data_IF_069488170432
#
_entry.id   IF_069488170432
#
_cell.length_a   1.000
_cell.length_b   1.000
_cell.length_c   1.000
_cell.angle_alpha   90.00
_cell.angle_beta   90.00
_cell.angle_gamma   90.00
#
_symmetry.space_group_name_H-M   'P 1'
#
loop_
_entity.id
_entity.type
_entity.pdbx_description
1 polymer ?
#
# COMPACT_ATOMS: atom_id res chain seq x y z
N UNK A 1 -14.23 -4.87 -33.19
CA UNK A 1 -13.91 -5.07 -31.85
C UNK A 1 -12.07 -5.04 -32.01
N UNK A 2 -11.26 -4.50 -31.39
CA UNK A 2 -10.10 -4.26 -31.41
C UNK A 2 -9.51 -5.54 -30.06
N UNK A 3 -9.02 -6.44 -31.08
CA UNK A 3 -8.04 -7.30 -30.66
C UNK A 3 -7.49 -7.04 -29.32
N UNK A 4 -7.50 -6.86 -28.20
CA UNK A 4 -6.92 -7.24 -26.91
C UNK A 4 -5.32 -7.86 -26.94
N UNK A 5 -4.31 -7.25 -26.88
CA UNK A 5 -2.87 -8.36 -27.42
C UNK A 5 -2.67 -8.72 -25.85
N UNK A 6 -2.98 -10.19 -25.95
CA UNK A 6 -2.39 -11.20 -24.98
C UNK A 6 -1.32 -10.78 -24.38
N UNK A 7 -1.23 -10.88 -23.06
CA UNK A 7 -0.10 -10.48 -22.05
C UNK A 7 1.39 -11.48 -22.61
N UNK A 8 2.11 -11.00 -23.14
CA UNK A 8 3.70 -11.65 -22.99
C UNK A 8 4.22 -11.78 -21.92
N UNK A 9 4.55 -13.03 -20.90
CA UNK A 9 5.08 -12.98 -19.87
C UNK A 9 6.55 -13.35 -20.26
N UNK A 10 6.93 -14.14 -21.19
CA UNK A 10 8.49 -13.85 -21.94
C UNK A 10 9.06 -13.00 -22.28
N UNK A 11 8.59 -12.09 -22.06
CA UNK A 11 9.36 -10.28 -22.59
C UNK A 11 8.97 -9.33 -21.35
N UNK A 12 8.44 -10.11 -20.11
CA UNK A 12 8.39 -8.72 -19.03
C UNK A 12 9.89 -9.06 -18.25
N UNK A 13 9.94 -8.02 -17.37
CA UNK A 13 11.15 -7.86 -16.77
C UNK A 13 10.84 -8.69 -15.12
N UNK A 14 9.72 -8.82 -15.26
CA UNK A 14 9.13 -9.57 -14.07
C UNK A 14 8.58 -11.00 -14.11
N UNK A 15 9.07 -11.99 -15.46
CA UNK A 15 8.88 -13.16 -16.16
C UNK A 15 9.26 -13.81 -14.39
N UNK A 16 10.22 -13.63 -13.52
CA UNK A 16 10.64 -14.42 -12.96
C UNK A 16 10.02 -14.64 -11.47
N UNK A 17 9.30 -13.23 -11.44
CA UNK A 17 8.79 -13.20 -10.43
C UNK A 17 7.17 -13.38 -10.66
N UNK A 18 6.59 -13.34 -11.87
CA UNK A 18 5.49 -14.49 -12.00
C UNK A 18 5.92 -16.20 -12.48
N UNK A 19 6.61 -16.53 -12.85
CA UNK A 19 6.78 -17.92 -12.31
C UNK A 19 6.67 -18.00 -11.06
N UNK A 20 7.45 -17.56 -10.02
CA UNK A 20 7.65 -18.10 -8.59
C UNK A 20 6.71 -18.06 -7.86
N UNK A 21 5.84 -16.83 -7.89
CA UNK A 21 4.56 -16.98 -7.23
C UNK A 21 2.95 -17.42 -8.25
N UNK A 22 3.50 -18.09 -9.22
CA UNK A 22 2.41 -18.78 -9.78
C UNK A 22 1.43 -18.12 -10.90
N UNK A 23 1.93 -17.07 -11.36
CA UNK A 23 0.92 -16.12 -11.76
C UNK A 23 1.17 -16.10 -13.34
N UNK A 24 0.60 -16.17 -14.35
CA UNK A 24 0.45 -16.05 -15.66
C UNK A 24 0.72 -14.49 -16.44
N UNK A 25 -0.28 -13.75 -15.71
CA UNK A 25 0.21 -11.48 -15.89
C UNK A 25 0.10 -11.21 -14.30
N UNK A 26 0.27 -9.81 -14.59
CA UNK A 26 0.34 -8.68 -13.72
C UNK A 26 -0.97 -9.00 -12.84
N UNK A 27 -2.27 -9.44 -13.39
CA UNK A 27 -3.66 -9.36 -12.82
C UNK A 27 -3.70 -10.44 -11.91
N UNK A 28 -2.92 -11.46 -12.51
CA UNK A 28 -3.21 -12.74 -11.58
C UNK A 28 -1.76 -12.43 -10.58
N UNK A 29 -0.86 -12.09 -10.64
CA UNK A 29 -0.14 -11.58 -9.63
C UNK A 29 -0.40 -10.72 -7.82
N UNK A 30 -1.52 -9.61 -8.70
CA UNK A 30 -2.34 -8.88 -7.68
C UNK A 30 -3.23 -9.66 -7.20
N UNK A 31 -3.98 -10.72 -7.77
CA UNK A 31 -4.99 -11.46 -6.83
C UNK A 31 -4.25 -12.27 -5.98
N UNK A 32 -2.84 -13.29 -6.28
CA UNK A 32 -2.22 -13.72 -5.15
C UNK A 32 -1.96 -12.87 -3.93
N UNK A 33 -1.44 -11.51 -4.33
CA UNK A 33 -0.93 -10.63 -3.05
C UNK A 33 -2.75 -10.24 -2.82
N UNK A 34 -3.54 -10.08 -3.08
CA UNK A 34 -4.48 -9.27 -2.70
C UNK A 34 -5.27 -10.34 -1.44
N UNK A 35 -5.32 -11.77 -2.08
CA UNK A 35 -5.55 -13.07 -1.16
C UNK A 35 -4.98 -13.10 0.37
N UNK A 36 -3.38 -12.69 -0.08
CA UNK A 36 -2.76 -13.11 1.17
C UNK A 36 -2.88 -11.73 1.73
N UNK A 37 -2.98 -10.06 1.50
CA UNK A 37 -2.67 -9.67 1.88
C UNK A 37 -4.34 -9.53 3.18
N UNK A 38 -5.69 -9.79 2.36
CA UNK A 38 -6.42 -9.97 3.49
C UNK A 38 -6.70 -10.80 4.33
N UNK A 39 -6.18 -11.94 4.05
CA UNK A 39 -6.12 -13.04 5.21
C UNK A 39 -5.61 -12.32 6.20
N UNK A 40 -3.86 -11.76 6.01
CA UNK A 40 -3.24 -11.40 7.34
C UNK A 40 -3.82 -10.00 7.99
N UNK A 41 -4.68 -9.02 7.33
CA UNK A 41 -5.65 -8.47 7.76
C UNK A 41 -6.41 -8.57 8.76
N UNK A 42 -7.51 -9.81 8.16
CA UNK A 42 -8.66 -10.44 9.09
C UNK A 42 -8.10 -11.24 10.40
N UNK A 43 -6.72 -11.78 10.11
CA UNK A 43 -6.21 -12.89 11.39
C UNK A 43 -5.33 -11.62 11.98
N UNK A 44 -5.18 -10.33 11.47
CA UNK A 44 -4.34 -9.22 12.35
C UNK A 44 -2.88 -9.92 12.55
N UNK A 45 -2.24 -10.68 11.41
CA UNK A 45 -0.83 -10.91 11.61
C UNK A 45 -0.25 -9.89 10.59
N UNK A 46 -0.74 -9.00 9.33
CA UNK A 46 0.17 -8.31 8.96
C UNK A 46 0.95 -7.82 9.13
N UNK A 47 2.39 -7.72 8.94
CA UNK A 47 3.37 -7.38 9.93
C UNK A 47 5.11 -6.67 8.98
N UNK A 48 4.97 -5.75 8.25
CA UNK A 48 6.21 -5.64 7.31
C UNK A 48 7.45 -6.41 7.90
N UNK A 49 7.71 -6.46 9.03
CA UNK A 49 9.09 -7.15 9.58
C UNK A 49 9.27 -8.63 9.31
N UNK A 50 7.81 -9.20 9.11
CA UNK A 50 7.92 -10.39 8.39
C UNK A 50 8.22 -11.56 7.41
N UNK A 51 9.61 -11.49 6.96
CA UNK A 51 10.05 -11.67 5.70
C UNK A 51 9.25 -13.10 5.38
N UNK A 52 8.75 -13.84 6.26
CA UNK A 52 8.15 -14.97 5.67
C UNK A 52 6.41 -14.66 5.07
N UNK A 53 5.93 -13.67 5.28
CA UNK A 53 4.64 -13.52 4.88
C UNK A 53 5.34 -13.16 3.34
N UNK A 54 4.03 -13.75 2.55
CA UNK A 54 3.83 -13.82 0.82
C UNK A 54 4.06 -12.35 0.41
N UNK A 55 3.47 -11.17 1.42
CA UNK A 55 2.94 -9.94 0.98
C UNK A 55 4.68 -8.98 0.95
N UNK A 56 5.09 -9.83 1.78
CA UNK A 56 6.89 -9.02 2.03
C UNK A 56 7.58 -9.56 0.36
N UNK A 57 7.62 -11.08 0.20
CA UNK A 57 8.22 -11.78 -0.57
C UNK A 57 7.69 -10.97 -1.67
N UNK A 58 6.86 -10.57 -2.41
CA UNK A 58 6.16 -10.31 -3.30
C UNK A 58 6.61 -8.63 -3.93
N UNK A 59 6.66 -7.72 -2.57
CA UNK A 59 7.12 -6.86 -2.50
C UNK A 59 8.35 -6.11 -2.55
N UNK A 60 9.08 -7.54 -2.24
CA UNK A 60 10.87 -7.32 -2.03
C UNK A 60 11.49 -7.59 -3.90
N UNK A 61 10.79 -8.83 -4.60
CA UNK A 61 11.07 -9.14 -5.60
C UNK A 61 10.39 -8.30 -6.63
N UNK A 62 9.60 -7.49 -6.68
CA UNK A 62 8.91 -6.10 -6.94
C UNK A 62 9.66 -5.37 -7.24
N UNK A 63 10.66 -4.99 -5.88
CA UNK A 63 10.80 -3.38 -5.89
C UNK A 63 12.43 -3.65 -6.69
N UNK A 64 12.88 -4.72 -6.37
CA UNK A 64 14.21 -5.73 -6.95
C UNK A 64 14.21 -5.36 -8.25
N UNK A 65 13.17 -5.58 -9.08
CA UNK A 65 13.13 -5.12 -10.82
C UNK A 65 12.96 -3.72 -10.72
N UNK A 66 12.03 -2.98 -9.68
CA UNK A 66 12.04 -1.71 -9.79
C UNK A 66 10.85 -1.72 -11.12
N UNK A 67 10.21 -0.82 -10.41
CA UNK A 67 8.97 0.02 -11.20
C UNK A 67 9.40 0.88 -12.54
N UNK A 68 10.88 1.37 -12.63
CA UNK A 68 11.02 2.46 -13.90
C UNK A 68 11.29 1.62 -14.87
N UNK A 69 11.39 -0.12 -14.51
CA UNK A 69 12.43 -0.71 -15.81
C UNK A 69 10.91 -1.54 -16.66
N UNK A 70 9.68 -1.41 -16.18
CA UNK A 70 8.74 -2.07 -16.38
C UNK A 70 7.75 -0.77 -17.17
N UNK A 71 8.16 -1.54 -18.84
CA UNK A 71 8.19 -0.84 -20.36
C UNK A 71 6.43 -0.78 -20.25
N UNK A 72 5.69 -1.87 -20.29
CA UNK A 72 4.29 -2.20 -20.36
C UNK A 72 3.38 -1.26 -18.92
N UNK A 73 2.31 -0.22 -19.66
CA UNK A 73 1.95 0.56 -19.11
C UNK A 73 0.94 -0.17 -18.07
N UNK A 74 0.48 -1.15 -18.52
CA UNK A 74 -0.76 -2.26 -17.77
C UNK A 74 -0.28 -3.06 -16.74
N UNK A 75 0.73 -3.52 -17.36
CA UNK A 75 1.71 -4.04 -16.19
C UNK A 75 2.24 -3.13 -15.17
N UNK A 76 3.15 -2.42 -15.56
CA UNK A 76 3.07 -1.01 -14.39
C UNK A 76 1.79 -0.73 -13.54
N UNK A 77 0.91 0.00 -13.98
CA UNK A 77 -0.01 0.08 -12.83
C UNK A 77 -0.41 -1.18 -11.95
N UNK A 78 -0.52 -2.75 -12.70
CA UNK A 78 -0.84 -3.34 -11.47
C UNK A 78 0.36 -3.85 -10.41
N UNK A 79 1.46 -3.53 -10.81
CA UNK A 79 2.26 -3.35 -10.31
C UNK A 79 2.68 -2.20 -9.50
N UNK A 80 2.45 -1.25 -9.50
CA UNK A 80 2.04 0.27 -8.52
C UNK A 80 1.33 0.09 -7.54
N UNK A 81 0.11 -0.97 -8.29
CA UNK A 81 -1.18 -0.95 -7.40
C UNK A 81 -0.76 -2.16 -6.17
N UNK A 82 -0.22 -3.09 -6.56
CA UNK A 82 0.53 -3.82 -5.50
C UNK A 82 1.54 -3.17 -4.07
N UNK A 83 2.67 -2.37 -4.97
CA UNK A 83 3.41 -1.79 -4.05
C UNK A 83 2.65 -0.58 -3.11
N UNK A 84 1.98 -0.23 -3.63
CA UNK A 84 1.02 1.60 -3.35
C UNK A 84 0.42 0.54 -2.42
N UNK A 85 -0.41 -0.49 -1.97
CA UNK A 85 -0.58 -0.94 -1.33
C UNK A 85 -0.60 -1.60 0.07
N UNK A 86 0.64 -1.83 -0.35
CA UNK A 86 2.25 -2.93 0.43
C UNK A 86 2.64 -1.54 1.83
N UNK A 87 3.15 -0.39 1.33
CA UNK A 87 3.40 0.54 1.77
C UNK A 87 2.04 1.34 2.58
N UNK A 88 0.61 1.52 1.78
CA UNK A 88 -0.15 2.05 2.59
C UNK A 88 -0.20 1.22 3.86
N UNK A 89 -0.80 -0.04 3.79
CA UNK A 89 -0.85 -0.86 5.11
C UNK A 89 0.33 -0.87 6.06
N UNK A 90 1.62 -0.49 5.46
CA UNK A 90 3.02 -0.75 5.97
C UNK A 90 2.81 0.79 7.38
N UNK A 91 1.86 1.66 6.65
CA UNK A 91 2.11 2.92 7.40
C UNK A 91 1.54 2.75 8.90
N UNK A 92 -0.06 1.96 8.60
CA UNK A 92 -0.29 1.83 10.42
C UNK A 92 0.43 0.91 10.67
N UNK A 93 1.23 -0.33 10.40
CA UNK A 93 1.63 -1.19 11.06
C UNK A 93 3.05 -0.79 11.99
N UNK A 94 3.86 0.58 11.21
CA UNK A 94 4.77 1.14 11.68
C UNK A 94 4.69 2.22 12.83
N UNK A 95 3.44 2.79 12.67
CA UNK A 95 3.13 3.70 13.41
C UNK A 95 2.37 2.98 14.98
N UNK A 96 1.27 1.96 14.78
CA UNK A 96 0.60 1.30 15.92
C UNK A 96 1.03 -0.33 16.42
N UNK A 97 1.93 -0.32 15.64
CA UNK A 97 2.51 -2.07 16.22
C UNK A 97 3.81 -2.00 16.70
N UNK A 98 4.94 -0.87 15.94
CA UNK A 98 6.11 0.14 16.04
C UNK A 98 6.15 0.44 16.67
N UNK A 99 5.34 1.50 16.89
CA UNK A 99 5.93 3.38 17.22
C UNK A 99 6.96 3.98 16.62
N UNK A 100 7.29 3.54 15.22
CA UNK A 100 7.90 3.93 14.23
C UNK A 100 7.52 4.90 13.45
N UNK A 101 7.81 6.00 14.29
CA UNK A 101 7.35 7.28 13.10
C UNK A 101 7.77 7.45 11.83
N UNK A 102 9.44 7.17 12.08
CA UNK A 102 10.68 7.51 10.78
C UNK A 102 9.86 6.68 9.79
N UNK A 103 9.65 5.28 9.93
CA UNK A 103 9.46 4.67 9.08
C UNK A 103 8.08 4.81 8.50
N UNK A 104 7.16 5.25 9.40
CA UNK A 104 5.85 5.64 8.85
C UNK A 104 5.64 6.55 7.84
N UNK A 105 6.63 7.97 8.36
CA UNK A 105 7.16 8.97 7.04
C UNK A 105 7.72 7.90 6.22
N UNK A 106 8.52 7.36 5.71
CA UNK A 106 9.15 7.08 4.67
C UNK A 106 8.59 6.12 3.86
N UNK A 107 7.47 4.80 4.75
CA UNK A 107 6.65 4.25 3.55
C UNK A 107 5.50 5.31 3.26
N UNK A 108 4.16 6.71 4.06
CA UNK A 108 3.66 7.28 3.75
C UNK A 108 4.13 7.93 2.38
N UNK A 109 5.45 8.62 2.54
CA UNK A 109 6.10 9.18 1.24
C UNK A 109 5.65 8.28 0.09
N UNK A 110 6.23 7.36 -0.12
CA UNK A 110 6.16 6.21 -1.13
C UNK A 110 4.72 5.62 -1.36
N UNK A 111 3.84 5.32 -0.64
CA UNK A 111 2.40 5.47 -0.85
C UNK A 111 1.89 6.27 -1.28
N UNK A 112 1.93 7.40 -1.30
CA UNK A 112 1.83 8.76 -1.99
C UNK A 112 1.89 8.78 -3.57
N UNK A 113 3.48 8.76 -3.30
CA UNK A 113 4.10 8.51 -4.80
C UNK A 113 3.50 7.59 -5.80
N UNK A 114 2.99 6.38 -4.85
CA UNK A 114 2.36 5.06 -5.99
C UNK A 114 1.32 5.80 -6.21
N UNK A 115 0.53 6.42 -5.45
CA UNK A 115 -1.13 6.42 -5.72
C UNK A 115 -1.43 7.18 -6.82
N UNK A 116 -2.20 6.59 -7.77
CA UNK A 116 -2.72 7.78 -8.95
C UNK A 116 -3.27 8.99 -8.33
N UNK A 117 -3.48 9.71 -8.60
CA UNK A 117 -4.35 11.35 -8.51
C UNK A 117 -5.88 11.06 -8.25
N UNK A 118 -6.37 10.31 -8.96
CA UNK A 118 -8.17 10.53 -9.00
C UNK A 118 -8.24 8.41 -7.76
N UNK A 119 -7.12 8.43 -7.31
CA UNK A 119 -7.32 6.99 -6.39
C UNK A 119 -8.51 7.29 -5.39
N UNK A 120 -9.24 6.18 -5.26
CA UNK A 120 -10.54 6.28 -4.40
C UNK A 120 -9.96 6.10 -3.33
N UNK A 121 -9.28 5.90 -2.78
CA UNK A 121 -8.47 5.73 -1.49
C UNK A 121 -7.47 6.86 -1.04
N UNK A 122 -8.50 7.88 0.04
CA UNK A 122 -7.93 9.29 0.50
C UNK A 122 -7.32 9.13 1.76
N UNK A 123 -7.06 7.98 2.23
CA UNK A 123 -6.55 8.19 3.71
C UNK A 123 -4.98 7.79 3.81
N UNK A 124 -3.82 7.85 2.15
CA UNK A 124 -2.71 7.07 2.33
C UNK A 124 -2.22 8.72 2.72
N UNK A 125 -3.28 9.58 1.67
CA UNK A 125 -2.45 11.39 1.91
C UNK A 125 -2.76 11.52 3.33
N UNK A 126 -4.22 11.40 3.89
CA UNK A 126 -4.07 11.96 5.57
C UNK A 126 -3.28 11.58 6.13
N UNK A 127 -2.92 10.27 6.15
CA UNK A 127 -1.38 9.41 6.71
C UNK A 127 -0.24 10.04 6.81
N UNK A 128 -0.15 10.67 5.42
CA UNK A 128 1.06 11.36 4.98
C UNK A 128 1.21 13.04 5.77
N UNK A 129 0.09 13.34 6.04
CA UNK A 129 -0.25 14.55 6.90
C UNK A 129 0.03 14.48 8.40
N UNK A 130 -0.37 13.58 8.64
CA UNK A 130 -0.33 12.93 10.42
C UNK A 130 0.90 12.53 10.46
N UNK A 131 1.52 12.10 10.07
CA UNK A 131 2.84 11.32 10.40
C UNK A 131 4.09 12.69 10.26
N UNK A 132 3.59 13.93 9.64
CA UNK A 132 4.64 15.07 9.79
C UNK A 132 4.13 16.20 10.43
N UNK A 133 3.27 15.57 11.56
CA UNK A 133 2.87 16.50 12.33
C UNK A 133 1.86 17.32 11.91
N UNK A 134 1.58 17.28 10.22
CA UNK A 134 0.55 18.57 9.53
C UNK A 134 -0.72 18.52 9.51
N UNK A 135 -1.08 18.69 11.10
CA UNK A 135 -2.43 18.44 11.57
C UNK A 135 -3.77 19.67 10.46
N UNK A 136 -3.11 20.50 10.36
CA UNK A 136 -3.46 21.61 9.62
C UNK A 136 -4.18 20.71 8.04
N UNK A 137 -2.72 20.55 7.26
CA UNK A 137 -3.57 20.13 5.76
C UNK A 137 -4.23 18.62 6.16
N UNK A 138 -3.96 18.15 7.48
CA UNK A 138 -4.77 16.82 7.67
C UNK A 138 -6.10 16.77 7.53
N UNK A 139 -6.58 18.10 8.95
CA UNK A 139 -7.84 18.55 9.15
C UNK A 139 -8.30 18.73 7.22
N UNK A 140 -8.13 19.93 6.87
CA UNK A 140 -8.39 20.12 5.31
C UNK A 140 -8.69 19.07 4.40
N UNK A 141 -7.91 18.10 4.30
CA UNK A 141 -7.75 16.81 3.58
C UNK A 141 -8.89 16.14 4.17
N UNK A 142 -9.54 15.77 5.31
CA UNK A 142 -10.53 14.75 6.00
C UNK A 142 -11.87 15.41 5.63
N UNK A 143 -11.88 16.58 5.39
CA UNK A 143 -13.42 17.32 4.82
C UNK A 143 -13.68 16.93 3.57
N UNK A 144 -12.68 16.39 2.77
CA UNK A 144 -13.14 16.03 1.43
C UNK A 144 -13.43 14.78 1.36
N UNK A 145 -13.47 13.82 2.47
CA UNK A 145 -13.68 12.85 2.56
C UNK A 145 -14.87 12.40 3.01
N UNK A 146 -15.95 11.90 1.61
CA UNK A 146 -17.42 11.37 2.28
C UNK A 146 -17.73 9.99 2.52
N UNK A 147 -17.36 9.36 1.67
CA UNK A 147 -17.51 7.46 1.83
C UNK A 147 -17.77 7.88 3.26
N UNK A 148 -17.61 6.31 3.70
CA UNK A 148 -17.07 5.22 4.67
C UNK A 148 -16.53 3.85 3.54
N UNK A 149 -15.99 3.38 4.27
CA UNK A 149 -15.47 3.82 5.93
C UNK A 149 -14.06 4.52 6.32
N UNK A 150 -13.86 5.23 5.03
CA UNK A 150 -12.86 6.56 4.67
C UNK A 150 -13.39 7.48 5.83
N UNK A 151 -13.95 8.05 6.00
CA UNK A 151 -14.50 9.26 6.54
C UNK A 151 -14.48 9.14 7.93
N UNK A 152 -14.91 7.59 8.52
CA UNK A 152 -14.37 7.22 9.94
C UNK A 152 -13.52 7.18 10.52
N UNK A 153 -12.78 6.45 9.17
CA UNK A 153 -11.12 6.29 9.17
C UNK A 153 -10.42 7.23 10.26
N UNK A 154 -10.68 8.57 8.37
CA UNK A 154 -10.50 10.05 8.85
C UNK A 154 -10.38 10.71 10.32
N UNK A 155 -12.01 10.84 10.97
CA UNK A 155 -12.29 10.96 11.71
C UNK A 155 -11.18 10.27 13.24
N UNK A 156 -11.28 9.12 13.06
CA UNK A 156 -10.69 8.67 14.05
C UNK A 156 -9.22 8.94 14.35
N UNK A 157 -8.67 8.97 13.04
CA UNK A 157 -7.08 9.22 12.90
C UNK A 157 -6.79 10.78 13.87
N UNK A 158 -7.63 11.26 13.40
CA UNK A 158 -7.23 13.33 13.57
C UNK A 158 -7.54 13.14 15.17
N UNK A 159 -8.52 12.67 15.86
CA UNK A 159 -9.02 12.07 16.72
C UNK A 159 -7.94 11.71 17.83
N UNK A 160 -7.28 10.53 17.43
CA UNK A 160 -6.15 10.06 17.77
C UNK A 160 -4.74 10.83 18.02
N UNK A 161 -4.63 11.55 16.70
CA UNK A 161 -3.48 12.96 16.55
C UNK A 161 -3.72 13.75 18.33
N UNK A 162 -4.74 14.48 17.80
CA UNK A 162 -5.01 15.43 19.00
C UNK A 162 -5.31 15.02 20.30
N UNK A 163 -5.76 13.92 21.21
CA UNK A 163 -5.50 13.25 21.88
C UNK A 163 -3.90 12.52 22.06
N UNK A 164 -2.80 12.99 21.28
CA UNK A 164 -1.14 12.40 21.41
C UNK A 164 -1.32 11.06 21.55
N UNK A 165 -2.33 10.52 21.30
CA UNK A 165 -2.52 8.50 21.21
C UNK A 165 -1.92 8.02 19.99
N UNK A 166 -2.03 8.94 18.65
CA UNK A 166 -1.39 9.06 17.12
C UNK A 166 0.02 8.14 16.92
N UNK A 167 0.56 8.35 17.81
CA UNK A 167 1.97 7.87 17.94
C UNK A 167 1.99 6.60 18.75
N UNK A 168 1.05 6.44 19.81
CA UNK A 168 1.11 5.27 20.90
C UNK A 168 1.31 3.80 20.02
N UNK A 169 2.06 3.27 20.61
CA UNK A 169 1.73 1.57 20.15
C UNK A 169 0.53 1.17 20.89
N UNK A 170 -0.71 0.76 19.74
CA UNK A 170 -1.63 -0.04 20.06
C UNK A 170 -1.57 -1.13 20.32
N UNK A 171 -1.50 -1.36 21.68
CA UNK A 171 -1.67 -3.35 21.84
C UNK A 171 -2.76 -4.22 21.70
N UNK A 172 -2.36 -4.67 20.68
CA UNK A 172 -3.76 -5.85 19.89
C UNK A 172 -3.11 -7.22 20.92
#
# INVERSE_FOLDING_TARGET
MKSQKKFDKTQSVLKDVYLYFGAKDPGELKTVYMNADQELMRSAQWDYKDNNLLTNQIKEMVEKVGVCNIRDTKEKKWIQSILWMWYHHAISCALWKYGDKKTAQKYSKIALALQPIDHPNKITRLLYFLVRDDIKSAEQWAKTIHGEPEKTTARYSIKLYKQGDFFKPQIA
#
